data_IF_980485417786
#
_entry.id   IF_980485417786
#
_cell.length_a   1.000
_cell.length_b   1.000
_cell.length_c   1.000
_cell.angle_alpha   90.00
_cell.angle_beta   90.00
_cell.angle_gamma   90.00
#
_symmetry.space_group_name_H-M   'P 1'
#
loop_
_entity.id
_entity.type
_entity.pdbx_description
1 polymer ?
#
# COMPACT_ATOMS: atom_id res chain seq x y z
N UNK A 1 33.87 -23.43 -14.89
CA UNK A 1 33.26 -22.62 -16.21
C UNK A 1 32.17 -21.39 -14.94
N UNK A 2 32.04 -20.31 -14.97
CA UNK A 2 31.23 -19.65 -14.28
C UNK A 2 29.89 -19.51 -15.08
N UNK A 3 28.60 -19.22 -14.83
CA UNK A 3 27.98 -18.79 -15.19
C UNK A 3 26.62 -17.59 -14.17
N UNK A 4 27.32 -16.57 -13.86
CA UNK A 4 26.33 -15.98 -13.03
C UNK A 4 25.39 -15.04 -13.62
N UNK A 5 24.34 -15.37 -13.78
CA UNK A 5 22.94 -15.11 -14.61
C UNK A 5 22.88 -13.55 -13.72
N UNK A 6 23.13 -12.21 -14.65
CA UNK A 6 22.68 -10.97 -14.42
C UNK A 6 21.41 -10.45 -13.56
N UNK A 7 21.26 -10.65 -12.42
CA UNK A 7 19.94 -9.34 -11.90
C UNK A 7 20.09 -8.13 -12.67
N UNK A 8 19.09 -7.48 -12.94
CA UNK A 8 18.87 -6.16 -13.63
C UNK A 8 18.35 -5.13 -12.60
N UNK A 9 19.00 -5.53 -11.21
CA UNK A 9 18.04 -4.08 -10.06
C UNK A 9 19.78 -3.23 -9.78
N UNK A 10 20.71 -2.64 -10.67
CA UNK A 10 21.56 -2.13 -10.50
C UNK A 10 21.09 -0.70 -10.23
N UNK A 11 20.21 -0.11 -11.24
CA UNK A 11 20.02 1.48 -12.08
C UNK A 11 20.36 2.29 -11.46
N UNK A 12 19.65 2.23 -9.93
CA UNK A 12 19.70 3.89 -9.23
C UNK A 12 20.18 4.57 -8.80
N UNK A 13 21.43 3.87 -7.99
CA UNK A 13 22.42 4.58 -6.95
C UNK A 13 23.75 4.86 -8.14
N UNK A 14 23.31 4.18 -8.97
CA UNK A 14 24.81 4.76 -9.68
C UNK A 14 24.19 6.13 -10.63
N UNK A 15 23.29 6.79 -10.54
CA UNK A 15 22.79 8.18 -11.26
C UNK A 15 22.50 9.15 -10.26
N UNK A 16 23.73 8.91 -8.96
CA UNK A 16 23.54 10.36 -8.25
C UNK A 16 25.29 10.98 -8.32
N UNK A 17 24.88 11.78 -8.59
CA UNK A 17 26.39 12.92 -8.76
C UNK A 17 27.20 13.24 -7.56
N UNK A 18 26.58 13.11 -6.30
CA UNK A 18 26.85 13.49 -5.24
C UNK A 18 26.92 12.28 -3.99
N UNK A 19 27.83 11.93 -3.62
CA UNK A 19 28.25 10.97 -2.56
C UNK A 19 27.09 10.99 -1.24
N UNK A 20 26.54 11.94 -0.76
CA UNK A 20 25.58 12.23 0.58
C UNK A 20 24.48 11.45 0.12
N UNK A 21 23.74 11.46 -0.82
CA UNK A 21 22.56 10.82 -1.44
C UNK A 21 22.39 9.61 -1.63
N UNK A 22 23.52 8.87 -2.64
CA UNK A 22 24.26 7.41 -2.33
C UNK A 22 24.10 6.70 -1.26
N UNK A 23 24.85 7.12 -0.05
CA UNK A 23 25.17 6.89 1.03
C UNK A 23 24.10 6.37 1.72
N UNK A 24 23.42 8.21 1.71
CA UNK A 24 21.50 7.55 2.50
C UNK A 24 21.09 6.08 2.05
N UNK A 25 20.86 6.40 0.42
CA UNK A 25 19.42 5.40 -0.40
C UNK A 25 21.09 3.48 0.38
N UNK A 26 22.26 3.65 0.23
CA UNK A 26 22.97 2.51 0.66
C UNK A 26 22.24 2.18 2.14
N UNK A 27 22.53 2.75 2.99
CA UNK A 27 22.06 3.18 4.43
C UNK A 27 20.90 2.43 4.55
N UNK A 28 19.47 3.13 3.73
CA UNK A 28 18.64 2.07 3.64
C UNK A 28 18.19 1.14 3.36
N UNK A 29 18.60 0.52 2.18
CA UNK A 29 18.54 -0.47 2.01
C UNK A 29 19.52 -1.74 2.88
N UNK A 30 20.73 -1.54 3.18
CA UNK A 30 21.50 -2.32 4.11
C UNK A 30 21.02 -2.18 5.82
N UNK A 31 21.24 -1.04 6.23
CA UNK A 31 20.93 -1.39 7.48
C UNK A 31 19.65 -1.15 8.02
N UNK A 32 18.77 -0.71 7.31
CA UNK A 32 17.38 -0.27 7.44
C UNK A 32 16.37 -1.57 6.55
N UNK A 33 16.84 -2.04 6.06
CA UNK A 33 16.13 -3.45 4.90
C UNK A 33 14.75 -2.45 4.16
N UNK A 34 15.15 -1.50 3.44
CA UNK A 34 14.11 -0.72 3.00
C UNK A 34 13.77 -1.51 1.72
N UNK A 35 12.26 -1.24 1.63
CA UNK A 35 11.51 -2.36 0.04
C UNK A 35 12.32 -1.56 -0.73
N UNK A 36 12.31 -2.16 -2.36
CA UNK A 36 13.05 -1.16 -3.36
C UNK A 36 11.93 -0.43 -3.62
N UNK A 37 10.71 -0.18 -3.01
CA UNK A 37 9.53 0.94 -3.16
C UNK A 37 9.79 1.74 -2.30
N UNK A 38 10.28 1.34 -1.10
CA UNK A 38 10.43 2.89 -0.03
C UNK A 38 11.95 3.27 -0.76
N UNK A 39 12.57 2.18 -1.07
CA UNK A 39 14.18 3.23 -1.74
C UNK A 39 13.56 3.90 -3.13
N UNK A 40 12.84 3.92 -3.88
CA UNK A 40 12.35 4.24 -4.79
C UNK A 40 11.44 5.44 -4.74
N UNK A 41 10.72 5.77 -3.76
CA UNK A 41 9.86 6.96 -2.93
C UNK A 41 11.19 8.49 -1.75
N UNK A 42 12.21 7.77 -1.52
CA UNK A 42 12.83 8.55 -1.16
C UNK A 42 13.64 9.16 -2.48
N UNK A 43 14.34 8.53 -3.31
CA UNK A 43 14.87 8.66 -4.42
C UNK A 43 14.26 9.43 -5.05
N UNK A 44 12.86 9.45 -5.31
CA UNK A 44 11.74 10.65 -6.10
C UNK A 44 11.95 12.01 -5.35
N UNK A 45 11.46 11.75 -4.18
CA UNK A 45 12.12 12.73 -2.99
C UNK A 45 12.59 13.46 -3.00
N UNK A 46 14.34 13.39 -2.96
CA UNK A 46 15.43 13.91 -2.97
C UNK A 46 15.53 14.59 -4.29
N UNK A 47 15.17 13.73 -5.47
CA UNK A 47 15.02 14.03 -7.06
C UNK A 47 14.51 15.68 -6.70
N UNK A 48 13.32 15.57 -6.94
CA UNK A 48 12.09 16.61 -6.87
C UNK A 48 12.56 18.07 -6.05
N UNK A 49 13.22 17.19 -5.47
CA UNK A 49 13.58 18.97 -4.18
C UNK A 49 14.57 19.27 -5.06
N UNK A 50 15.79 18.67 -5.33
CA UNK A 50 17.10 18.77 -6.07
C UNK A 50 16.70 19.73 -7.36
N UNK A 51 15.99 19.28 -8.14
CA UNK A 51 15.74 19.95 -9.42
C UNK A 51 14.74 21.40 -9.06
N UNK A 52 14.25 21.25 -8.38
CA UNK A 52 13.46 22.55 -7.85
C UNK A 52 14.04 23.89 -7.05
N UNK A 53 15.41 23.14 -6.68
CA UNK A 53 16.30 24.29 -5.75
C UNK A 53 17.25 24.64 -6.93
N UNK A 54 17.73 24.13 -7.86
CA UNK A 54 18.11 24.71 -8.84
C UNK A 54 17.26 25.59 -9.57
N UNK A 55 15.98 24.98 -10.56
CA UNK A 55 15.24 26.05 -11.04
C UNK A 55 14.85 27.52 -10.02
N UNK A 56 14.80 27.20 -8.65
CA UNK A 56 14.36 28.14 -7.94
C UNK A 56 15.45 29.43 -7.66
N UNK A 57 17.02 29.35 -7.74
CA UNK A 57 17.68 29.37 -7.85
C UNK A 57 18.27 30.50 -8.66
N UNK A 58 18.27 29.62 -9.80
CA UNK A 58 18.58 30.62 -11.65
C UNK A 58 17.51 31.53 -11.82
N UNK A 59 16.44 31.33 -10.93
CA UNK A 59 15.21 32.48 -11.07
C UNK A 59 15.57 33.76 -10.49
N UNK A 60 15.86 33.37 -8.95
CA UNK A 60 16.69 34.78 -8.13
C UNK A 60 18.01 35.52 -8.84
N UNK A 61 18.47 34.78 -9.26
CA UNK A 61 20.07 35.58 -10.29
C UNK A 61 19.21 36.03 -11.14
N UNK A 62 18.32 35.89 -11.77
CA UNK A 62 17.66 36.41 -12.88
C UNK A 62 17.08 38.00 -12.13
N UNK A 63 16.43 37.74 -10.86
CA UNK A 63 15.44 38.80 -10.82
C UNK A 63 16.70 39.93 -9.86
N UNK A 64 17.59 39.44 -9.48
CA UNK A 64 18.18 40.58 -9.17
C UNK A 64 19.00 41.33 -9.94
N UNK A 65 19.32 40.85 -11.42
CA UNK A 65 19.75 41.85 -12.25
C UNK A 65 18.93 42.80 -13.25
N UNK A 66 17.85 42.57 -13.01
CA UNK A 66 17.00 43.98 -13.27
C UNK A 66 16.35 44.61 -12.28
N UNK A 67 16.61 45.94 -12.36
CA UNK A 67 15.90 47.02 -11.59
C UNK A 67 14.08 47.10 -11.86
N UNK A 68 14.53 47.17 -10.06
CA UNK A 68 12.55 47.16 -9.73
C UNK A 68 11.89 48.19 -10.67
N UNK A 69 10.57 47.37 -11.09
CA UNK A 69 9.24 47.74 -11.75
C UNK A 69 7.89 46.65 -10.84
N UNK A 70 7.23 46.99 -10.15
CA UNK A 70 5.91 46.85 -9.89
C UNK A 70 5.94 45.58 -9.59
N UNK A 71 4.90 45.22 -8.46
CA UNK A 71 4.89 43.68 -7.55
C UNK A 71 3.72 43.31 -9.37
N UNK A 72 4.74 42.12 -9.02
CA UNK A 72 3.92 40.28 -9.83
C UNK A 72 4.69 39.60 -8.66
N UNK A 73 3.96 39.08 -7.96
CA UNK A 73 4.75 38.01 -7.10
C UNK A 73 5.54 36.90 -7.85
N UNK A 74 6.69 36.80 -8.12
CA UNK A 74 7.19 35.89 -8.90
C UNK A 74 6.96 34.18 -8.78
N UNK A 75 6.22 33.64 -10.12
CA UNK A 75 5.69 32.59 -9.86
C UNK A 75 6.68 31.19 -8.96
N UNK A 76 5.86 31.16 -7.81
CA UNK A 76 7.19 29.63 -7.59
C UNK A 76 7.00 28.71 -8.60
N UNK A 77 8.09 28.18 -8.62
CA UNK A 77 8.61 27.08 -9.89
C UNK A 77 7.45 25.67 -9.26
N UNK A 78 6.21 24.81 -9.86
CA UNK A 78 5.98 23.68 -9.26
C UNK A 78 7.01 22.58 -9.84
N UNK A 79 7.23 21.73 -8.53
CA UNK A 79 7.83 20.53 -8.55
C UNK A 79 7.19 19.46 -10.14
N UNK A 80 7.74 20.16 -11.33
CA UNK A 80 7.00 18.68 -12.00
C UNK A 80 7.99 17.17 -12.20
N UNK A 81 6.75 16.62 -12.03
CA UNK A 81 7.11 15.02 -12.19
C UNK A 81 8.28 14.61 -13.11
N UNK A 82 9.49 15.17 -12.48
CA UNK A 82 10.92 14.14 -12.87
C UNK A 82 10.59 12.74 -13.10
N UNK A 83 11.00 12.09 -14.31
CA UNK A 83 11.27 10.66 -14.31
C UNK A 83 12.60 10.48 -13.81
N UNK A 84 12.42 9.13 -13.56
CA UNK A 84 13.94 8.57 -13.25
C UNK A 84 15.00 8.78 -13.62
N UNK A 85 14.80 8.81 -15.33
CA UNK A 85 15.89 9.16 -16.22
C UNK A 85 16.37 10.82 -16.88
N UNK A 86 15.92 11.41 -16.13
CA UNK A 86 16.26 13.07 -16.79
C UNK A 86 17.86 13.06 -15.76
N UNK A 87 18.98 13.20 -16.75
CA UNK A 87 20.61 13.41 -16.50
C UNK A 87 20.67 14.39 -17.01
N UNK A 88 21.60 15.34 -16.79
CA UNK A 88 22.35 15.60 -15.27
C UNK A 88 21.41 16.36 -14.63
N UNK A 89 21.49 15.51 -12.97
CA UNK A 89 21.08 16.42 -12.03
C UNK A 89 21.89 17.10 -11.38
N UNK A 90 21.30 18.61 -10.99
CA UNK A 90 22.35 19.41 -10.94
C UNK A 90 22.70 19.60 -9.77
N UNK A 91 24.47 20.23 -9.27
CA UNK A 91 24.97 20.13 -7.89
C UNK A 91 24.55 21.09 -6.86
N UNK A 92 24.29 20.18 -5.42
CA UNK A 92 23.64 20.61 -4.79
C UNK A 92 24.55 20.92 -3.42
N UNK A 93 24.90 21.81 -2.65
CA UNK A 93 25.36 21.77 -1.81
C UNK A 93 24.22 21.63 -0.25
N UNK A 94 23.99 20.06 0.17
CA UNK A 94 22.97 20.03 1.32
C UNK A 94 23.33 20.62 2.45
N UNK A 95 25.03 21.31 3.03
CA UNK A 95 25.08 22.03 3.93
C UNK A 95 24.47 23.50 3.77
N UNK A 96 24.19 24.01 2.66
CA UNK A 96 24.12 25.42 2.49
C UNK A 96 22.52 25.73 2.35
N UNK A 97 21.53 24.16 3.04
CA UNK A 97 20.41 24.54 2.65
C UNK A 97 19.89 25.49 3.93
N UNK A 98 19.06 26.28 3.44
CA UNK A 98 18.57 26.95 4.78
C UNK A 98 16.45 26.90 4.95
N UNK A 99 16.37 27.05 6.12
CA UNK A 99 15.09 26.91 6.45
C UNK A 99 14.02 27.55 5.29
N UNK A 100 14.03 28.51 5.28
CA UNK A 100 13.37 29.28 4.55
C UNK A 100 13.43 28.48 2.98
N UNK A 101 14.18 28.42 1.90
CA UNK A 101 14.48 27.43 1.13
C UNK A 101 13.57 26.32 1.54
N UNK A 102 13.45 25.27 2.49
CA UNK A 102 12.65 24.65 2.67
C UNK A 102 11.17 24.77 2.93
N UNK A 103 10.92 25.87 3.47
CA UNK A 103 9.46 26.42 3.65
C UNK A 103 8.69 27.18 2.10
N UNK A 104 9.60 27.53 1.16
CA UNK A 104 9.28 27.98 -0.28
C UNK A 104 8.96 26.62 -1.02
N UNK A 105 10.08 25.48 -0.66
CA UNK A 105 9.78 24.46 -1.33
C UNK A 105 7.92 23.64 -1.09
N UNK A 106 8.32 23.85 0.24
CA UNK A 106 6.52 23.20 0.59
C UNK A 106 5.49 24.42 0.19
N UNK A 107 5.42 25.86 0.14
CA UNK A 107 4.43 26.61 -0.88
C UNK A 107 4.46 26.04 -1.86
N UNK A 108 5.77 25.82 -2.87
CA UNK A 108 5.57 25.20 -4.06
C UNK A 108 4.73 23.93 -4.43
N UNK A 109 5.14 22.66 -4.07
CA UNK A 109 4.54 21.51 -3.76
C UNK A 109 2.77 22.00 -3.16
N UNK A 110 2.52 22.59 -2.42
CA UNK A 110 0.89 23.34 -2.14
C UNK A 110 0.45 24.45 -3.60
N UNK A 111 1.17 24.70 -4.00
CA UNK A 111 0.55 25.40 -5.14
C UNK A 111 0.39 24.77 -6.52
N UNK A 112 1.40 23.39 -6.11
CA UNK A 112 1.33 22.87 -7.23
C UNK A 112 -0.33 21.50 -7.55
N UNK A 113 -0.81 22.22 -6.34
CA UNK A 113 -2.41 21.09 -6.50
C UNK A 113 -2.11 19.54 -5.75
N UNK A 114 -0.69 19.43 -5.46
CA UNK A 114 -0.49 18.35 -4.88
C UNK A 114 -1.18 17.22 -3.94
N UNK A 115 -2.04 16.18 -3.24
CA UNK A 115 -2.29 15.49 -2.40
C UNK A 115 -1.57 15.95 -1.17
N UNK A 116 -2.04 16.54 -0.10
CA UNK A 116 -1.69 16.83 0.76
C UNK A 116 -0.79 15.46 1.60
N UNK A 117 -1.34 14.24 1.42
CA UNK A 117 -0.50 13.02 1.81
C UNK A 117 0.88 12.91 1.03
N UNK A 118 0.89 13.41 -0.52
CA UNK A 118 2.00 13.29 -1.32
C UNK A 118 3.01 14.37 -0.44
N UNK A 119 2.64 15.77 -0.42
CA UNK A 119 3.53 17.27 0.37
C UNK A 119 3.73 16.47 1.68
N UNK A 120 3.27 15.73 2.40
CA UNK A 120 3.91 14.83 3.80
C UNK A 120 4.37 14.06 3.92
N UNK A 121 4.57 12.91 2.40
CA UNK A 121 5.51 12.40 2.43
C UNK A 121 6.93 12.80 1.88
N UNK A 122 6.83 13.81 0.86
CA UNK A 122 7.63 14.45 0.41
C UNK A 122 8.83 14.74 1.51
N UNK A 123 8.46 15.81 2.31
CA UNK A 123 9.01 16.93 3.27
C UNK A 123 9.40 15.14 4.65
N UNK A 124 8.87 14.12 4.93
CA UNK A 124 9.12 13.29 5.41
C UNK A 124 10.37 12.27 5.25
N UNK A 125 10.47 12.22 3.62
CA UNK A 125 11.73 11.95 2.81
C UNK A 125 12.60 12.93 2.85
N UNK A 126 12.47 14.06 2.65
CA UNK A 126 13.60 15.23 3.45
C UNK A 126 14.20 15.14 5.12
N UNK A 127 12.99 14.90 5.42
CA UNK A 127 13.91 15.02 7.29
C UNK A 127 14.33 14.16 7.28
N UNK A 128 14.13 12.56 7.04
CA UNK A 128 14.86 11.53 7.12
C UNK A 128 16.32 11.43 6.49
N UNK A 129 16.04 12.17 5.80
CA UNK A 129 17.61 12.34 4.65
C UNK A 129 18.57 13.52 5.87
N UNK A 130 18.30 14.57 6.13
CA UNK A 130 18.59 15.36 6.97
C UNK A 130 18.80 14.81 8.17
N UNK A 131 18.43 13.95 8.84
CA UNK A 131 18.67 12.99 10.01
C UNK A 131 19.46 12.07 9.76
N UNK A 132 19.78 11.94 8.42
CA UNK A 132 20.63 10.79 8.55
C UNK A 132 21.89 11.38 8.15
N UNK A 133 22.02 12.63 7.63
CA UNK A 133 23.23 13.75 7.42
C UNK A 133 23.68 14.15 8.59
N UNK A 134 23.24 14.48 9.75
CA UNK A 134 23.27 14.71 11.40
C UNK A 134 24.05 13.92 11.81
N UNK A 135 23.23 12.94 11.35
CA UNK A 135 23.51 11.38 12.32
C UNK A 135 25.47 11.25 11.50
N UNK A 136 25.82 11.38 10.25
CA UNK A 136 26.93 11.17 9.79
C UNK A 136 28.15 12.54 9.65
N UNK A 137 27.75 13.59 11.17
CA UNK A 137 28.21 14.94 10.65
C UNK A 137 28.30 15.67 9.68
N UNK A 138 27.55 15.49 8.70
CA UNK A 138 27.97 16.19 7.59
C UNK A 138 26.94 17.62 7.76
N UNK A 139 26.08 17.75 8.26
CA UNK A 139 25.25 18.79 8.25
C UNK A 139 24.94 18.51 10.49
N UNK A 140 25.16 20.09 10.67
CA UNK A 140 24.80 20.33 12.40
C UNK A 140 23.43 20.31 13.08
N UNK A 141 22.09 20.90 12.03
CA UNK A 141 20.55 20.88 12.31
C UNK A 141 20.31 20.99 10.93
N UNK A 142 18.94 20.38 11.25
CA UNK A 142 18.20 20.01 10.44
C UNK A 142 17.14 21.44 9.67
N UNK A 143 17.42 21.69 8.38
CA UNK A 143 16.36 22.59 8.07
C UNK A 143 15.19 22.86 7.82
N UNK A 144 14.42 21.75 8.21
CA UNK A 144 13.29 21.14 8.15
C UNK A 144 12.61 21.15 9.85
N UNK A 145 13.43 21.22 10.66
CA UNK A 145 13.29 21.14 12.49
C UNK A 145 11.71 21.76 12.51
N UNK A 146 11.88 23.21 12.05
CA UNK A 146 10.88 24.41 12.49
C UNK A 146 9.60 24.56 11.32
N UNK A 147 9.63 23.42 10.63
CA UNK A 147 8.83 23.44 9.47
C UNK A 147 7.46 22.86 9.97
N UNK A 148 6.17 23.92 9.81
CA UNK A 148 4.47 23.45 10.32
C UNK A 148 4.10 23.00 9.31
N UNK A 149 3.91 21.30 8.96
CA UNK A 149 2.83 20.62 7.85
C UNK A 149 1.59 21.59 8.56
N UNK A 150 1.09 21.96 7.15
CA UNK A 150 -1.01 22.16 7.34
C UNK A 150 -1.60 21.32 8.12
N UNK A 151 -2.23 21.11 9.29
CA UNK A 151 -3.21 19.96 9.60
C UNK A 151 -3.76 19.63 8.80
N UNK A 152 -3.56 17.85 8.91
CA UNK A 152 -4.32 17.43 7.60
C UNK A 152 -5.73 16.96 8.19
N UNK A 153 -6.79 17.84 7.25
CA UNK A 153 -8.23 17.54 7.25
C UNK A 153 -8.24 16.05 7.98
N UNK A 154 -9.10 15.72 9.15
CA UNK A 154 -9.51 14.49 9.49
C UNK A 154 -10.69 14.01 9.19
N UNK A 155 -10.67 13.43 7.79
CA UNK A 155 -12.12 13.44 7.12
C UNK A 155 -12.26 12.18 8.40
N UNK A 156 -13.04 11.98 8.64
CA UNK A 156 -13.95 11.01 9.47
C UNK A 156 -13.89 9.56 8.71
N UNK A 157 -13.44 9.09 9.26
CA UNK A 157 -13.06 7.15 8.41
C UNK A 157 -14.49 6.59 8.23
N UNK A 158 -14.56 6.58 6.58
CA UNK A 158 -15.89 5.45 6.01
C UNK A 158 -14.87 4.50 6.38
N UNK A 159 -16.52 3.43 6.99
CA UNK A 159 -16.07 2.26 7.29
C UNK A 159 -17.39 1.66 6.36
N UNK A 160 -17.39 0.37 6.27
CA UNK A 160 -18.57 0.11 5.23
C UNK A 160 -19.96 -0.20 6.57
N UNK A 161 -21.21 -0.42 6.28
CA UNK A 161 -21.98 -0.60 7.22
C UNK A 161 -22.19 -2.34 7.10
N UNK A 162 -22.56 -3.30 7.68
CA UNK A 162 -23.25 -4.68 7.54
C UNK A 162 -23.71 -5.07 6.18
N UNK A 163 -24.94 -4.17 5.93
CA UNK A 163 -25.49 -4.05 4.61
C UNK A 163 -24.74 -3.87 3.57
N UNK A 164 -23.61 -2.97 3.30
CA UNK A 164 -22.74 -2.76 2.37
C UNK A 164 -21.79 -3.57 1.88
N UNK A 165 -21.19 -4.34 3.25
CA UNK A 165 -20.51 -5.25 3.28
C UNK A 165 -21.11 -6.72 2.55
N UNK A 166 -22.47 -6.79 2.59
CA UNK A 166 -23.10 -8.26 2.12
C UNK A 166 -23.54 -7.51 0.40
N UNK A 167 -23.51 -6.37 0.19
CA UNK A 167 -23.92 -6.02 -1.01
C UNK A 167 -22.56 -6.17 -1.92
N UNK A 168 -21.29 -5.91 -1.30
CA UNK A 168 -20.11 -5.63 -2.16
C UNK A 168 -19.57 -7.49 -2.54
N UNK A 169 -20.01 -8.37 -1.26
CA UNK A 169 -19.58 -9.64 -1.34
C UNK A 169 -19.93 -10.18 -1.81
N UNK A 170 -21.32 -10.11 -2.32
CA UNK A 170 -22.58 -10.71 -3.51
C UNK A 170 -22.07 -9.97 -4.42
N UNK A 171 -21.70 -8.65 -4.94
CA UNK A 171 -21.64 -8.20 -6.41
C UNK A 171 -20.63 -9.13 -7.42
N UNK A 172 -19.90 -9.95 -6.97
CA UNK A 172 -19.03 -10.80 -8.32
C UNK A 172 -20.49 -11.67 -8.69
N UNK A 173 -21.60 -12.06 -7.88
CA UNK A 173 -21.96 -13.58 -8.47
C UNK A 173 -23.31 -12.85 -9.52
N UNK A 174 -23.37 -11.27 -8.69
CA UNK A 174 -24.35 -10.61 -9.76
C UNK A 174 -23.79 -10.56 -11.38
N UNK A 175 -22.52 -10.65 -12.06
CA UNK A 175 -22.11 -11.29 -13.07
C UNK A 175 -22.37 -12.56 -14.17
N UNK A 176 -22.54 -13.49 -13.07
CA UNK A 176 -23.27 -14.80 -13.49
C UNK A 176 -24.49 -14.55 -13.72
N UNK A 177 -25.35 -13.97 -13.47
CA UNK A 177 -26.58 -13.88 -13.80
C UNK A 177 -27.01 -13.36 -15.24
N UNK A 178 -27.68 -13.71 -16.17
CA UNK A 178 -28.04 -13.47 -17.92
C UNK A 178 -28.35 -12.01 -17.88
N UNK A 179 -27.75 -11.15 -18.94
CA UNK A 179 -28.49 -10.19 -18.80
C UNK A 179 -29.85 -9.98 -18.79
N UNK A 180 -30.56 -9.74 -18.37
CA UNK A 180 -31.56 -9.13 -17.83
C UNK A 180 -32.48 -8.33 -19.21
N UNK A 181 -31.34 -7.37 -19.32
CA UNK A 181 -32.03 -6.29 -20.18
C UNK A 181 -31.35 -5.75 -21.71
N UNK A 182 -31.15 -7.01 -22.21
CA UNK A 182 -30.73 -7.07 -23.64
C UNK A 182 -29.62 -6.16 -23.49
N UNK A 183 -28.86 -5.31 -23.24
CA UNK A 183 -27.52 -4.42 -22.89
C UNK A 183 -26.73 -5.19 -23.07
N UNK A 184 -26.31 -5.56 -24.12
CA UNK A 184 -24.81 -5.92 -24.46
C UNK A 184 -23.70 -5.33 -23.55
N UNK A 185 -23.35 -6.77 -22.69
CA UNK A 185 -22.01 -6.36 -21.77
C UNK A 185 -21.29 -5.44 -22.48
N UNK A 186 -20.54 -4.46 -22.52
CA UNK A 186 -19.95 -3.58 -23.19
C UNK A 186 -18.81 -4.24 -23.25
N UNK A 187 -18.20 -4.53 -24.64
CA UNK A 187 -17.35 -5.37 -25.90
C UNK A 187 -15.93 -5.63 -25.47
N UNK A 188 -16.10 -6.85 -24.07
CA UNK A 188 -15.43 -7.37 -23.12
C UNK A 188 -15.65 -8.96 -23.46
N UNK A 189 -14.10 -9.36 -23.93
CA UNK A 189 -14.75 -11.35 -23.29
C UNK A 189 -15.10 -10.97 -22.30
N UNK A 190 -16.18 -12.23 -22.20
CA UNK A 190 -16.47 -12.69 -20.71
C UNK A 190 -15.78 -13.20 -20.11
N UNK A 191 -15.45 -13.32 -18.75
CA UNK A 191 -14.73 -13.50 -17.62
C UNK A 191 -14.90 -15.34 -18.16
N UNK A 192 -13.49 -16.29 -17.34
CA UNK A 192 -13.76 -17.17 -17.37
C UNK A 192 -14.84 -18.05 -16.23
N UNK A 193 -15.40 -18.67 -16.25
CA UNK A 193 -16.62 -19.24 -15.50
C UNK A 193 -16.58 -19.19 -14.08
N UNK A 194 -15.14 -19.54 -13.66
CA UNK A 194 -14.83 -19.35 -12.07
C UNK A 194 -14.52 -18.06 -11.36
N UNK A 195 -14.06 -17.12 -12.19
CA UNK A 195 -13.86 -16.03 -11.91
C UNK A 195 -14.71 -15.51 -10.80
N UNK A 196 -15.96 -15.30 -11.13
CA UNK A 196 -16.97 -14.07 -10.09
C UNK A 196 -17.18 -15.53 -8.86
N UNK A 197 -16.68 -17.11 -8.73
CA UNK A 197 -16.78 -17.27 -7.59
C UNK A 197 -15.79 -16.92 -7.14
N UNK A 198 -14.35 -17.29 -7.98
CA UNK A 198 -13.09 -16.63 -7.03
C UNK A 198 -13.29 -15.43 -6.43
N UNK A 199 -13.84 -14.53 -7.14
CA UNK A 199 -13.51 -13.19 -6.34
C UNK A 199 -14.63 -13.23 -5.51
N UNK A 200 -15.69 -13.33 -5.41
CA UNK A 200 -16.87 -13.84 -4.31
C UNK A 200 -15.82 -14.21 -2.78
N UNK A 201 -15.10 -15.47 -3.53
CA UNK A 201 -14.03 -16.29 -2.24
C UNK A 201 -12.92 -15.05 -1.23
N UNK A 202 -12.54 -14.45 -2.80
CA UNK A 202 -11.39 -13.68 -2.03
C UNK A 202 -12.02 -12.53 -1.26
N UNK A 203 -13.53 -12.16 -1.36
CA UNK A 203 -13.37 -10.63 -0.90
C UNK A 203 -14.03 -11.48 0.18
N UNK A 204 -14.83 -12.07 0.70
CA UNK A 204 -15.45 -12.91 1.97
C UNK A 204 -13.87 -13.30 3.08
N UNK A 205 -12.93 -13.83 2.12
CA UNK A 205 -11.49 -14.02 2.94
C UNK A 205 -10.86 -12.97 3.62
N UNK A 206 -10.97 -12.13 2.60
CA UNK A 206 -10.30 -10.72 2.86
C UNK A 206 -11.29 -9.76 4.43
N UNK A 207 -12.65 -10.15 3.90
CA UNK A 207 -13.45 -9.55 5.32
C UNK A 207 -13.01 -10.33 6.49
N UNK A 208 -13.33 -11.93 6.69
CA UNK A 208 -13.50 -12.19 7.38
C UNK A 208 -12.13 -12.62 8.32
N UNK A 209 -11.25 -12.61 7.61
CA UNK A 209 -10.13 -12.97 8.82
C UNK A 209 -9.28 -11.62 8.62
N UNK A 210 -10.15 -10.63 7.99
CA UNK A 210 -8.98 -8.78 8.07
C UNK A 210 -7.89 -8.79 7.23
N UNK A 211 -7.64 -10.30 6.28
CA UNK A 211 -6.62 -9.70 5.64
C UNK A 211 -6.04 -8.72 4.79
N UNK A 212 -4.56 -8.62 4.80
CA UNK A 212 -4.30 -7.98 3.76
C UNK A 212 -4.15 -8.30 2.20
N UNK A 213 -4.05 -7.69 1.26
CA UNK A 213 -4.16 -8.27 -0.30
C UNK A 213 -3.21 -9.15 -0.20
N UNK A 214 -2.30 -8.51 -0.47
CA UNK A 214 -0.64 -9.44 -0.40
C UNK A 214 -1.01 -10.94 0.46
N UNK A 215 -1.35 -11.17 1.25
CA UNK A 215 -1.67 -12.43 2.35
C UNK A 215 -2.41 -13.05 1.71
N UNK A 216 -3.27 -12.72 1.54
CA UNK A 216 -4.76 -13.61 0.37
C UNK A 216 -3.91 -14.16 -0.80
N UNK A 217 -3.56 -13.29 -1.43
CA UNK A 217 -2.98 -13.81 -2.65
C UNK A 217 -1.49 -14.87 -2.43
N UNK A 218 -1.27 -14.73 -1.75
CA UNK A 218 -0.14 -15.39 -1.19
C UNK A 218 -0.70 -16.76 -0.56
N UNK A 219 -1.69 -17.30 -0.43
CA UNK A 219 -1.61 -18.48 0.24
C UNK A 219 -1.78 -19.44 -0.40
N UNK A 220 -1.76 -20.96 0.49
CA UNK A 220 -1.42 -21.81 -0.87
C UNK A 220 -2.80 -22.87 -0.20
N UNK A 221 -3.23 -23.66 -0.97
CA UNK A 221 -4.64 -24.65 -0.54
C UNK A 221 -4.42 -25.42 0.78
N UNK A 222 -3.05 -25.87 0.56
CA UNK A 222 -2.30 -26.54 2.07
C UNK A 222 -2.40 -25.20 3.48
N UNK A 223 -2.86 -24.13 3.53
CA UNK A 223 -2.75 -23.20 4.32
C UNK A 223 -4.06 -22.81 4.72
N UNK A 224 -4.71 -23.39 4.12
CA UNK A 224 -6.22 -23.39 4.52
C UNK A 224 -6.55 -24.63 5.46
N UNK A 225 -7.01 -24.66 6.46
CA UNK A 225 -7.66 -25.89 7.61
C UNK A 225 -9.50 -25.34 7.66
N UNK A 226 -9.67 -26.47 7.14
CA UNK A 226 -11.63 -26.48 6.67
C UNK A 226 -12.17 -26.81 8.04
N UNK A 227 -11.35 -27.48 8.64
CA UNK A 227 -12.22 -27.99 9.74
C UNK A 227 -12.08 -27.49 11.29
N UNK A 228 -10.74 -26.59 11.06
CA UNK A 228 -10.50 -25.93 12.54
C UNK A 228 -10.73 -24.15 12.11
N UNK A 229 -11.31 -23.97 10.85
CA UNK A 229 -11.66 -23.22 10.47
C UNK A 229 -10.59 -21.70 10.40
N UNK A 230 -9.51 -22.54 10.16
CA UNK A 230 -8.26 -21.37 10.36
C UNK A 230 -7.04 -21.15 9.19
N UNK A 231 -6.47 -20.03 8.48
CA UNK A 231 -5.82 -19.68 7.61
C UNK A 231 -4.55 -19.92 8.17
N UNK A 232 -3.47 -20.23 7.78
CA UNK A 232 -1.85 -20.31 8.11
C UNK A 232 -1.05 -18.97 6.81
N UNK A 233 -1.44 -17.46 7.81
CA UNK A 233 -1.10 -16.53 6.89
C UNK A 233 0.67 -15.94 7.34
N UNK A 234 1.07 -15.86 6.31
CA UNK A 234 2.36 -15.33 6.21
C UNK A 234 3.09 -13.89 6.43
N UNK A 235 3.14 -13.15 7.49
CA UNK A 235 3.53 -11.98 7.33
C UNK A 235 4.51 -11.35 6.75
N UNK A 236 4.99 -9.92 6.91
CA UNK A 236 6.02 -9.24 7.10
C UNK A 236 7.64 -9.94 7.75
N UNK A 237 8.39 -10.60 6.97
CA UNK A 237 9.51 -10.93 7.56
C UNK A 237 9.43 -12.50 7.70
N UNK A 238 8.47 -13.05 6.79
CA UNK A 238 8.56 -14.77 6.85
C UNK A 238 7.70 -15.21 8.26
N UNK A 239 7.28 -14.40 9.14
CA UNK A 239 6.54 -14.72 10.59
C UNK A 239 5.37 -15.10 9.80
N UNK A 240 5.07 -16.50 10.08
CA UNK A 240 3.30 -16.88 10.10
C UNK A 240 2.54 -16.54 11.47
N UNK A 241 1.66 -16.77 11.20
CA UNK A 241 0.19 -16.61 12.12
C UNK A 241 -1.09 -17.45 12.26
N UNK A 242 -2.00 -17.89 12.67
CA UNK A 242 -2.83 -18.50 12.67
C UNK A 242 -3.96 -17.82 12.32
N UNK A 243 -4.61 -17.54 11.91
CA UNK A 243 -6.04 -16.58 10.97
C UNK A 243 -7.38 -17.44 11.04
N UNK A 244 -8.07 -16.93 12.39
CA UNK A 244 -9.64 -17.26 12.51
C UNK A 244 -9.73 -16.57 10.90
N UNK A 245 -11.04 -17.36 10.40
CA UNK A 245 -11.94 -17.42 9.18
C UNK A 245 -13.06 -18.21 9.36
N UNK A 246 -14.42 -17.21 8.65
CA UNK A 246 -15.94 -17.92 9.61
C UNK A 246 -16.19 -18.67 8.25
N UNK A 247 -16.89 -19.43 8.32
CA UNK A 247 -17.76 -20.31 7.71
C UNK A 247 -18.32 -20.09 6.19
N UNK A 248 -18.78 -18.76 6.58
CA UNK A 248 -18.95 -17.98 4.88
C UNK A 248 -17.90 -17.58 3.99
N UNK A 249 -16.78 -17.56 4.18
CA UNK A 249 -15.32 -17.54 3.24
C UNK A 249 -15.21 -19.34 3.10
N UNK A 250 -15.13 -19.76 4.12
CA UNK A 250 -14.64 -21.19 3.51
C UNK A 250 -15.37 -21.77 2.83
N UNK A 251 -17.01 -21.88 2.86
CA UNK A 251 -18.14 -21.97 2.33
C UNK A 251 -17.69 -21.39 0.29
N UNK A 252 -17.10 -19.93 0.49
CA UNK A 252 -17.32 -19.59 -0.94
C UNK A 252 -15.89 -20.22 -1.28
N UNK A 253 -14.71 -20.43 -0.68
CA UNK A 253 -13.46 -20.90 -1.29
C UNK A 253 -13.87 -22.53 -1.80
N UNK A 254 -14.40 -23.30 -1.07
CA UNK A 254 -15.13 -24.64 -1.62
C UNK A 254 -15.51 -24.33 -3.21
N UNK A 255 -16.70 -23.68 -3.17
CA UNK A 255 -17.77 -23.23 -4.05
C UNK A 255 -16.40 -23.70 -5.34
N UNK A 256 -15.89 -21.71 -5.07
CA UNK A 256 -14.87 -21.60 -6.07
C UNK A 256 -14.50 -22.53 -6.37
N UNK A 257 -13.29 -23.58 -5.58
CA UNK A 257 -12.65 -24.65 -6.60
C UNK A 257 -12.95 -25.70 -6.84
N UNK A 258 -14.60 -26.18 -6.38
CA UNK A 258 -15.49 -26.78 -7.54
C UNK A 258 -15.10 -26.10 -8.67
N UNK A 259 -15.58 -25.07 -8.90
CA UNK A 259 -15.46 -24.46 -10.30
C UNK A 259 -14.64 -24.24 -11.01
N UNK A 260 -13.20 -25.17 -10.70
CA UNK A 260 -12.35 -24.49 -11.51
C UNK A 260 -11.69 -25.92 -12.46
N UNK A 261 -11.83 -25.25 -13.61
CA UNK A 261 -11.48 -26.20 -14.29
C UNK A 261 -10.69 -27.56 -14.54
N UNK A 262 -10.74 -28.47 -15.00
CA UNK A 262 -9.60 -29.79 -15.10
C UNK A 262 -8.23 -29.40 -14.99
N UNK A 263 -7.51 -28.57 -15.96
CA UNK A 263 -6.36 -28.35 -16.15
C UNK A 263 -6.00 -27.21 -14.98
N UNK A 264 -6.98 -26.98 -14.37
CA UNK A 264 -5.97 -26.00 -12.92
C UNK A 264 -5.04 -26.49 -12.09
N UNK A 265 -4.24 -26.33 -11.43
CA UNK A 265 -2.83 -26.88 -10.47
C UNK A 265 -3.88 -27.38 -9.15
N UNK A 266 -3.22 -29.05 -9.19
CA UNK A 266 -3.63 -29.35 -7.92
C UNK A 266 -2.58 -29.50 -6.91
N UNK A 267 -3.26 -30.37 -5.44
CA UNK A 267 -2.59 -30.38 -4.64
C UNK A 267 -2.08 -29.57 -3.56
N UNK A 268 -1.64 -29.44 -2.26
CA UNK A 268 -1.47 -28.70 -0.80
C UNK A 268 -0.39 -27.21 -1.17
N UNK A 269 0.29 -27.64 -2.35
CA UNK A 269 1.15 -26.38 -2.57
C UNK A 269 0.67 -25.47 -3.71
N UNK A 270 -0.70 -25.80 -4.41
CA UNK A 270 -1.18 -24.76 -5.08
C UNK A 270 -1.47 -23.32 -4.71
N UNK A 271 -1.25 -22.18 -5.33
CA UNK A 271 -2.32 -21.23 -4.84
C UNK A 271 -3.93 -21.38 -4.68
N UNK A 272 -4.13 -20.85 -3.76
CA UNK A 272 -5.31 -20.75 -3.24
C UNK A 272 -6.28 -20.35 -3.89
N UNK A 273 -5.74 -18.97 -5.09
CA UNK A 273 -6.68 -18.54 -5.19
C UNK A 273 -5.86 -18.07 -7.22
N UNK A 274 -6.82 -18.50 -7.77
CA UNK A 274 -5.85 -18.44 -8.96
C UNK A 274 -6.63 -17.26 -10.21
N UNK A 275 -5.19 -16.53 -11.23
CA UNK A 275 -5.72 -15.86 -12.77
C UNK A 275 -6.40 -16.37 -13.45
N UNK A 276 -7.40 -15.43 -14.63
CA UNK A 276 -7.50 -16.28 -15.97
C UNK A 276 -6.43 -17.26 -16.02
N UNK A 277 -5.47 -17.18 -15.65
CA UNK A 277 -4.49 -17.79 -17.00
C UNK A 277 -3.85 -19.38 -15.91
N UNK A 278 -4.75 -19.66 -14.64
CA UNK A 278 -4.70 -20.65 -13.76
C UNK A 278 -2.95 -20.33 -12.94
N UNK A 279 -2.95 -18.94 -13.08
CA UNK A 279 -1.59 -18.79 -12.29
C UNK A 279 -1.57 -18.24 -10.77
N UNK A 280 -0.93 -18.03 -10.18
CA UNK A 280 -1.20 -17.00 -8.59
C UNK A 280 -1.56 -15.96 -9.03
N UNK A 281 -2.53 -15.59 -8.21
CA UNK A 281 -3.47 -14.41 -8.26
C UNK A 281 -2.54 -13.29 -8.09
N UNK A 282 -2.55 -12.11 -8.79
CA UNK A 282 -1.86 -10.81 -8.39
C UNK A 282 -2.50 -9.54 -7.66
N UNK A 283 -1.91 -9.17 -6.54
CA UNK A 283 -3.13 -8.20 -5.93
C UNK A 283 -3.24 -7.05 -6.45
N UNK A 284 -2.60 -6.37 -7.42
CA UNK A 284 -3.23 -5.28 -8.24
C UNK A 284 -4.48 -5.94 -9.02
N UNK A 285 -4.91 -6.96 -9.32
CA UNK A 285 -5.85 -7.55 -10.02
C UNK A 285 -7.36 -7.46 -8.71
N UNK A 286 -6.93 -7.66 -7.72
CA UNK A 286 -7.67 -7.80 -6.81
C UNK A 286 -8.34 -6.08 -6.67
N UNK A 287 -7.65 -5.71 -6.12
CA UNK A 287 -7.70 -4.28 -5.84
C UNK A 287 -8.27 -3.61 -7.65
N UNK A 288 -8.29 -4.34 -8.85
CA UNK A 288 -8.84 -3.33 -9.91
C UNK A 288 -10.44 -4.06 -9.60
N UNK A 289 -10.68 -4.91 -9.55
CA UNK A 289 -11.69 -5.93 -9.48
C UNK A 289 -13.08 -5.42 -8.59
N UNK A 290 -12.45 -5.51 -7.18
CA UNK A 290 -12.66 -4.53 -6.43
C UNK A 290 -13.59 -3.39 -6.69
N UNK A 291 -12.86 -2.79 -7.29
CA UNK A 291 -13.53 -1.49 -7.77
C UNK A 291 -14.86 -1.51 -8.63
N UNK A 292 -14.78 -2.22 -9.67
CA UNK A 292 -15.48 -2.92 -10.45
C UNK A 292 -16.92 -2.95 -9.37
N UNK A 293 -16.28 -4.65 -8.56
CA UNK A 293 -17.40 -4.74 -7.60
C UNK A 293 -17.99 -3.59 -6.56
N UNK A 294 -17.39 -2.48 -6.58
CA UNK A 294 -17.98 -1.43 -5.65
C UNK A 294 -18.85 -1.05 -6.07
N UNK A 295 -18.85 -0.01 -7.17
CA UNK A 295 -19.60 -0.12 -8.32
C UNK A 295 -20.96 -0.56 -8.72
N UNK A 296 -21.02 -1.94 -8.68
CA UNK A 296 -21.95 -2.74 -8.76
C UNK A 296 -22.67 -3.32 -7.66
N UNK A 297 -22.05 -2.73 -6.34
CA UNK A 297 -22.56 -2.48 -5.13
C UNK A 297 -23.38 -0.78 -4.98
N UNK A 298 -23.20 0.08 -5.72
CA UNK A 298 -23.41 1.67 -5.45
C UNK A 298 -22.86 1.88 -4.54
N UNK A 299 -21.64 1.40 -4.19
CA UNK A 299 -20.56 2.19 -3.27
C UNK A 299 -19.70 2.91 -3.79
N UNK A 300 -18.69 3.93 -2.87
CA UNK A 300 -17.78 4.69 -3.44
C UNK A 300 -16.69 3.89 -4.03
N UNK A 301 -16.54 4.47 -5.09
CA UNK A 301 -15.30 4.06 -5.75
C UNK A 301 -13.78 4.21 -5.29
N UNK A 302 -13.44 5.08 -3.56
CA UNK A 302 -12.27 5.10 -2.82
C UNK A 302 -12.80 4.34 -2.38
N UNK A 303 -13.35 3.21 -1.76
CA UNK A 303 -12.94 1.94 -0.88
C UNK A 303 -11.61 1.18 -1.78
N UNK A 304 -10.90 0.72 -0.61
CA UNK A 304 -9.76 -0.18 -0.89
C UNK A 304 -9.76 -1.43 -0.02
N UNK A 305 -8.93 -2.40 -0.55
CA UNK A 305 -8.65 -3.71 0.62
C UNK A 305 -8.33 -2.74 1.71
N UNK A 306 -7.28 -2.21 2.34
CA UNK A 306 -7.05 -1.66 3.65
C UNK A 306 -8.47 -1.22 4.09
N UNK A 307 -9.59 -0.69 3.57
CA UNK A 307 -10.62 -0.06 4.10
C UNK A 307 -11.62 -1.13 4.09
N UNK A 308 -11.63 -2.10 3.70
CA UNK A 308 -12.47 -3.06 4.29
C UNK A 308 -11.87 -4.03 5.39
N UNK A 309 -10.67 -4.15 5.26
CA UNK A 309 -9.92 -4.40 6.96
C UNK A 309 -9.98 -3.81 7.71
N UNK A 310 -10.45 -2.07 7.45
CA UNK A 310 -10.57 -1.35 8.55
C UNK A 310 -11.88 -1.78 8.91
N UNK A 311 -12.89 -1.72 8.35
CA UNK A 311 -14.55 -2.20 8.12
C UNK A 311 -14.61 -3.35 9.40
N UNK A 312 -13.85 -4.16 8.80
CA UNK A 312 -13.36 -5.76 10.10
C UNK A 312 -12.82 -5.23 11.41
N UNK A 313 -12.13 -4.65 11.72
CA UNK A 313 -11.87 -4.39 12.83
C UNK A 313 -12.49 -3.14 13.76
N UNK A 314 -13.25 -2.59 12.87
CA UNK A 314 -14.29 -1.78 13.63
C UNK A 314 -15.65 -2.22 13.85
N UNK A 315 -15.69 -3.56 12.79
CA UNK A 315 -17.15 -4.10 13.76
C UNK A 315 -16.72 -5.05 14.65
N UNK A 316 -15.46 -5.94 14.50
CA UNK A 316 -14.96 -6.78 15.34
C UNK A 316 -14.95 -5.68 16.97
N UNK A 317 -14.23 -4.28 17.42
CA UNK A 317 -14.98 -3.34 18.26
C UNK A 317 -15.90 -3.32 18.47
N UNK A 318 -17.09 -3.09 17.59
CA UNK A 318 -18.13 -2.20 17.60
C UNK A 318 -19.06 -3.95 18.66
N UNK A 319 -18.59 -5.38 17.75
CA UNK A 319 -19.39 -6.65 18.79
C UNK A 319 -18.89 -6.45 19.92
N UNK A 320 -18.01 -5.55 20.48
CA UNK A 320 -17.59 -5.74 21.73
C UNK A 320 -15.65 -6.34 22.11
N UNK A 321 -15.40 -6.61 20.88
CA UNK A 321 -13.90 -7.27 20.83
C UNK A 321 -12.82 -6.10 21.67
N UNK A 322 -12.03 -6.93 22.43
CA UNK A 322 -10.84 -5.99 23.46
C UNK A 322 -9.65 -5.64 21.79
N UNK A 323 -9.58 -4.41 22.20
CA UNK A 323 -8.30 -3.89 21.11
C UNK A 323 -7.39 -4.36 21.18
N UNK A 324 -6.96 -5.43 21.92
CA UNK A 324 -5.56 -6.63 21.94
C UNK A 324 -5.94 -7.29 20.81
N UNK A 325 -6.95 -7.79 21.18
CA UNK A 325 -7.72 -9.19 20.44
C UNK A 325 -7.64 -9.11 18.91
N UNK A 326 -8.25 -7.59 18.51
CA UNK A 326 -7.84 -7.30 17.07
C UNK A 326 -6.94 -7.12 16.96
N UNK A 327 -6.45 -6.53 17.22
CA UNK A 327 -4.45 -6.05 16.68
C UNK A 327 -3.93 -7.68 17.04
N UNK A 328 -3.63 -8.43 17.32
CA UNK A 328 -3.58 -10.05 17.38
C UNK A 328 -3.96 -10.73 16.24
N UNK A 329 -5.27 -10.47 15.66
CA UNK A 329 -5.91 -11.06 14.71
C UNK A 329 -5.47 -10.50 13.70
N UNK A 330 -5.21 -9.22 13.73
CA UNK A 330 -4.65 -8.53 12.09
C UNK A 330 -3.27 -8.99 11.92
N UNK A 331 -2.57 -9.42 12.97
CA UNK A 331 -0.91 -9.12 12.84
C UNK A 331 -0.36 -7.87 13.06
N UNK A 332 -0.60 -7.15 13.50
CA UNK A 332 0.50 -5.59 13.71
C UNK A 332 1.41 -6.09 14.49
N UNK A 333 2.65 -6.15 14.39
CA UNK A 333 3.83 -6.26 14.67
C UNK A 333 4.62 -5.46 15.22
N UNK A 334 3.82 -4.54 16.17
CA UNK A 334 4.38 -3.65 17.49
C UNK A 334 3.85 -3.70 18.41
N UNK A 335 3.92 -4.34 19.37
CA UNK A 335 4.36 -4.18 20.58
C UNK A 335 4.99 -6.02 21.10
N UNK A 336 5.95 -5.87 21.39
CA UNK A 336 6.62 -6.90 21.81
C UNK A 336 6.68 -8.16 20.81
N UNK A 337 7.93 -8.58 20.67
CA UNK A 337 8.37 -9.54 19.71
C UNK A 337 8.56 -10.90 20.71
N UNK A 338 7.62 -11.25 21.55
CA UNK A 338 8.02 -12.28 22.04
C UNK A 338 6.70 -12.76 22.85
N UNK A 339 5.36 -13.07 22.27
CA UNK A 339 4.66 -13.91 22.86
C UNK A 339 4.54 -15.20 22.15
N UNK A 340 5.34 -15.64 22.43
CA UNK A 340 5.65 -17.45 21.98
C UNK A 340 3.74 -17.69 21.49
N UNK A 341 3.44 -18.15 20.08
CA UNK A 341 2.02 -18.41 19.80
C UNK A 341 2.01 -20.33 20.61
N UNK A 342 1.28 -19.85 21.66
CA UNK A 342 0.84 -21.55 22.62
C UNK A 342 -0.40 -21.61 22.00
N UNK A 343 -0.64 -22.60 21.83
CA UNK A 343 -2.28 -23.53 21.57
C UNK A 343 -3.10 -22.58 22.10
N UNK A 344 -2.84 -22.13 23.87
CA UNK A 344 -4.09 -21.74 24.55
C UNK A 344 -4.14 -19.93 23.83
N UNK A 345 -3.00 -19.51 23.49
CA UNK A 345 -3.57 -18.00 22.55
C UNK A 345 -4.48 -18.23 21.33
N UNK A 346 -4.04 -19.31 20.65
CA UNK A 346 -5.15 -19.69 19.44
C UNK A 346 -6.65 -19.80 19.71
N UNK A 347 -6.70 -20.45 20.84
CA UNK A 347 -8.00 -21.12 21.00
C UNK A 347 -9.07 -20.06 21.50
N UNK A 348 -8.24 -19.16 22.48
CA UNK A 348 -8.45 -17.88 23.13
C UNK A 348 -9.22 -16.59 21.59
N UNK A 349 -8.18 -16.81 20.89
CA UNK A 349 -8.32 -15.36 19.51
C UNK A 349 -9.95 -16.07 18.93
N UNK A 350 -9.77 -17.37 18.58
CA UNK A 350 -10.68 -18.08 18.02
C UNK A 350 -12.47 -17.45 18.69
N UNK A 351 -12.20 -18.14 19.88
CA UNK A 351 -13.05 -17.42 20.97
C UNK A 351 -13.69 -16.54 20.58
N UNK A 352 -12.59 -15.08 20.94
CA UNK A 352 -12.95 -14.03 20.35
C UNK A 352 -13.61 -13.53 19.15
N UNK A 353 -13.07 -14.09 18.14
CA UNK A 353 -13.78 -14.17 16.71
C UNK A 353 -14.76 -14.84 17.00
N UNK A 354 -15.07 -16.04 17.10
CA UNK A 354 -16.91 -16.40 16.73
C UNK A 354 -17.70 -15.78 17.51
N UNK A 355 -17.22 -14.69 18.85
CA UNK A 355 -18.60 -14.44 20.08
C UNK A 355 -18.45 -12.86 18.85
N UNK A 356 -17.55 -12.49 18.29
CA UNK A 356 -17.95 -10.83 17.75
C UNK A 356 -17.55 -10.30 16.27
N UNK A 357 -17.48 -11.38 15.54
CA UNK A 357 -17.34 -11.31 14.11
C UNK A 357 -18.72 -11.73 13.32
N UNK A 358 -18.99 -10.30 12.87
CA UNK A 358 -20.25 -10.53 12.14
C UNK A 358 -21.23 -11.83 11.56
N UNK A 359 -20.11 -12.43 10.89
CA UNK A 359 -20.51 -13.57 9.71
C UNK A 359 -19.00 -14.90 10.38
N UNK A 360 -19.11 -15.11 11.73
CA UNK A 360 -18.36 -16.03 12.15
C UNK A 360 -18.74 -17.55 11.96
#
# INVERSE_FOLDING_TARGET
MQDHEKNPAGGGVAAWPDEPVRDFLQYLQAERNASALTLRNYEQCLREFRVWMAESGKRQEASGKGKVAGGKSASIPQPTGVSAGASPLPPTNWCAIEPFQCRRYLMALMQAGLKRATVALRIAGLRSFYRFLMRRGVVKDNPLSGLIMPKREKRLPRFLTLQQINDLLNAPLKLTEPASDGKKRGAGRPPAPFVPWRDKAILETLYSGGLRVHEVCNLNRGHIDMLSEVLVVRGKGGKERLCPVGRPALDAIEVYWSKLPPEAPHGRDMPAFLDSHLRRLRPHEVQRKMKTYLKLAGIGADLTPHKLRHSFATHMLDAGADLRSVQELLGHSSLSTTQVYTHVTSARLKKVYDKTHPRA
#
